data_IF_381150117299
#
_entry.id   IF_381150117299
#
_cell.length_a   1.000
_cell.length_b   1.000
_cell.length_c   1.000
_cell.angle_alpha   90.00
_cell.angle_beta   90.00
_cell.angle_gamma   90.00
#
_symmetry.space_group_name_H-M   'P 1'
#
loop_
_entity.id
_entity.type
_entity.pdbx_description
1 polymer ?
#
# COMPACT_ATOMS: atom_id res chain seq x y z
N UNK A 1 13.88 20.12 -4.86
CA UNK A 1 12.36 20.32 -5.21
C UNK A 1 11.85 19.04 -5.38
N UNK A 2 12.47 18.47 -6.57
CA UNK A 2 11.94 17.03 -7.00
C UNK A 2 11.83 16.00 -5.94
N UNK A 3 12.63 15.71 -4.57
CA UNK A 3 11.75 14.97 -3.33
C UNK A 3 10.66 15.33 -2.94
N UNK A 4 10.61 16.87 -2.50
CA UNK A 4 9.49 17.55 -1.75
C UNK A 4 7.95 17.13 -3.08
N UNK A 5 8.49 16.68 -4.03
CA UNK A 5 6.89 16.04 -5.34
C UNK A 5 7.04 14.94 -5.13
N UNK A 6 7.95 14.21 -5.00
CA UNK A 6 7.61 12.92 -4.86
C UNK A 6 7.01 12.11 -3.25
N UNK A 7 7.40 13.18 -2.05
CA UNK A 7 6.91 13.08 -0.63
C UNK A 7 5.24 13.43 -0.92
N UNK A 8 5.07 14.58 -1.41
CA UNK A 8 3.94 15.09 -1.40
C UNK A 8 2.79 14.16 -2.13
N UNK A 9 3.32 13.66 -3.74
CA UNK A 9 2.54 12.23 -4.21
C UNK A 9 2.35 11.20 -3.37
N UNK A 10 3.34 10.85 -2.49
CA UNK A 10 3.18 9.38 -1.73
C UNK A 10 1.80 9.53 -0.66
N UNK A 11 1.61 10.85 0.42
CA UNK A 11 0.98 10.75 1.26
C UNK A 11 0.12 11.07 0.42
N UNK A 12 -0.45 12.07 -0.17
CA UNK A 12 -1.49 12.39 -0.83
C UNK A 12 -2.26 11.20 -1.42
N UNK A 13 -1.57 10.33 -2.44
CA UNK A 13 -1.84 9.16 -3.09
C UNK A 13 -2.21 8.30 -2.29
N UNK A 14 -1.71 7.60 -1.04
CA UNK A 14 -1.57 7.27 -0.08
C UNK A 14 -2.31 7.12 0.84
N UNK A 15 -3.08 7.92 1.42
CA UNK A 15 -4.09 8.52 2.00
C UNK A 15 -5.94 8.68 1.33
N UNK A 16 -5.49 8.54 -0.09
CA UNK A 16 -6.68 8.85 -0.70
C UNK A 16 -6.98 7.41 -0.99
N UNK A 17 -5.66 6.64 -1.54
CA UNK A 17 -6.00 5.04 -1.96
C UNK A 17 -6.31 4.26 -0.89
N UNK A 18 -6.08 4.42 0.44
CA UNK A 18 -6.12 3.99 1.80
C UNK A 18 -7.58 3.97 1.92
N UNK A 19 -8.52 4.75 1.63
CA UNK A 19 -9.86 5.40 1.71
C UNK A 19 -10.43 4.14 0.81
N UNK A 20 -10.21 4.88 -0.49
CA UNK A 20 -10.95 3.75 -1.58
C UNK A 20 -10.32 2.54 -1.58
N UNK A 21 -9.29 1.81 -1.13
CA UNK A 21 -9.49 0.39 -1.22
C UNK A 21 -10.19 -0.07 0.04
N UNK A 22 -10.22 0.61 1.26
CA UNK A 22 -10.72 0.09 2.34
C UNK A 22 -12.42 -0.21 2.14
N UNK A 23 -13.00 1.88 1.32
CA UNK A 23 -14.35 1.33 0.94
C UNK A 23 -14.64 0.05 -0.09
N UNK A 24 -13.66 -0.37 -1.36
CA UNK A 24 -13.86 -1.39 -1.83
C UNK A 24 -13.61 -3.03 -1.32
N UNK A 25 -12.73 -2.78 -0.19
CA UNK A 25 -12.82 -4.37 0.36
C UNK A 25 -14.20 -4.49 1.69
N UNK A 26 -14.92 -3.04 1.97
CA UNK A 26 -15.66 -3.41 3.24
C UNK A 26 -16.69 -3.65 2.02
N UNK A 27 -16.96 -3.10 1.00
CA UNK A 27 -18.04 -3.86 -0.01
C UNK A 27 -18.33 -4.56 -0.37
N UNK A 28 -19.57 -5.10 -0.71
CA UNK A 28 -20.51 -6.69 -1.38
C UNK A 28 -18.74 -7.74 -2.06
N UNK A 29 -17.94 -6.87 -2.75
CA UNK A 29 -17.42 -7.26 -3.91
C UNK A 29 -16.16 -7.64 -2.96
N UNK A 30 -15.65 -7.28 -1.56
CA UNK A 30 -14.61 -7.87 -0.72
C UNK A 30 -12.99 -7.60 -1.26
N UNK A 31 -12.90 -7.05 -2.18
CA UNK A 31 -11.90 -7.19 -3.34
C UNK A 31 -10.48 -7.48 -2.53
N UNK A 32 -10.14 -7.45 -1.93
CA UNK A 32 -8.86 -7.72 -1.12
C UNK A 32 -9.08 -8.99 0.14
N UNK A 33 -10.30 -9.28 0.21
CA UNK A 33 -10.82 -10.42 1.53
C UNK A 33 -10.13 -11.32 1.42
N UNK A 34 -9.99 -12.17 0.11
CA UNK A 34 -9.01 -13.60 -0.26
C UNK A 34 -7.78 -13.66 -0.48
N UNK A 35 -7.01 -12.15 -0.46
CA UNK A 35 -6.05 -11.85 -0.31
C UNK A 35 -5.12 -12.24 1.37
N UNK A 36 -6.06 -11.09 1.94
CA UNK A 36 -6.24 -11.35 3.49
C UNK A 36 -6.73 -12.60 4.34
N UNK A 37 -7.32 -13.62 3.67
CA UNK A 37 -7.84 -14.49 4.17
C UNK A 37 -7.09 -15.47 4.16
N UNK A 38 -6.04 -15.62 3.34
CA UNK A 38 -4.36 -16.19 2.54
C UNK A 38 -3.17 -15.60 3.72
N UNK A 39 -2.91 -14.32 3.89
CA UNK A 39 -2.27 -13.52 4.45
C UNK A 39 -2.42 -14.07 6.26
N UNK A 40 -3.95 -13.90 6.49
CA UNK A 40 -4.23 -13.78 7.93
C UNK A 40 -3.30 -15.53 8.71
N UNK A 41 -3.53 -16.55 7.70
CA UNK A 41 -3.11 -18.00 8.45
C UNK A 41 -1.41 -17.95 8.00
N UNK A 42 -1.04 -17.02 8.26
CA UNK A 42 0.34 -16.64 7.85
C UNK A 42 0.85 -15.90 9.08
N UNK A 43 1.66 -17.06 10.08
CA UNK A 43 2.27 -16.63 11.14
C UNK A 43 3.45 -15.07 11.79
N UNK A 44 4.02 -14.71 10.24
CA UNK A 44 5.12 -13.87 10.31
C UNK A 44 4.77 -12.58 9.50
N UNK A 45 3.25 -12.70 9.28
CA UNK A 45 2.23 -11.30 8.71
C UNK A 45 3.16 -9.75 8.32
N UNK A 46 3.80 -10.15 9.45
CA UNK A 46 4.20 -8.18 9.78
C UNK A 46 5.96 -8.56 9.05
N UNK A 47 6.58 -9.95 8.38
CA UNK A 47 7.83 -9.84 8.01
C UNK A 47 7.20 -10.03 6.23
N UNK A 48 6.17 -10.69 5.95
CA UNK A 48 5.74 -10.64 4.84
C UNK A 48 4.90 -9.51 4.35
N UNK A 49 4.58 -8.34 5.07
CA UNK A 49 4.33 -7.12 4.92
C UNK A 49 5.61 -6.00 4.41
N UNK A 50 6.78 -6.09 5.36
CA UNK A 50 7.76 -5.77 5.17
C UNK A 50 8.28 -5.95 3.91
N UNK A 51 8.75 -7.27 3.34
CA UNK A 51 8.79 -7.72 2.09
C UNK A 51 8.02 -7.07 0.84
N UNK A 52 6.81 -7.06 1.30
CA UNK A 52 5.99 -6.49 0.69
C UNK A 52 6.06 -4.77 -0.11
N UNK A 53 6.44 -4.19 1.06
CA UNK A 53 7.14 -2.76 1.07
C UNK A 53 8.47 -2.52 0.13
N UNK A 54 9.03 -3.74 0.32
CA UNK A 54 10.61 -3.34 -0.42
C UNK A 54 10.12 -4.02 -2.04
N UNK A 55 9.25 -5.26 -2.12
CA UNK A 55 9.10 -5.29 -3.59
C UNK A 55 8.07 -4.26 -4.15
N UNK A 56 7.12 -3.45 -2.97
CA UNK A 56 6.68 -2.60 -3.87
C UNK A 56 7.29 -1.06 -4.64
N UNK A 57 8.52 -0.65 -3.36
CA UNK A 57 9.38 0.62 -3.54
C UNK A 57 9.88 -0.61 -5.63
N UNK A 58 10.43 -1.44 -5.28
CA UNK A 58 11.34 -2.19 -6.56
C UNK A 58 10.40 -1.91 -7.74
N UNK A 59 9.30 -2.46 -7.65
CA UNK A 59 8.00 -2.12 -8.83
C UNK A 59 8.32 -1.05 -8.93
N UNK A 60 7.92 0.16 -8.13
CA UNK A 60 7.73 1.06 -8.50
C UNK A 60 9.24 1.91 -9.41
N UNK A 61 10.52 1.52 -8.92
CA UNK A 61 11.77 2.31 -9.69
C UNK A 61 11.74 1.37 -11.04
N UNK A 62 11.41 0.05 -10.98
CA UNK A 62 11.85 -0.59 -12.53
C UNK A 62 10.53 0.28 -13.13
N UNK A 63 9.37 0.48 -12.56
CA UNK A 63 8.29 1.23 -14.04
C UNK A 63 9.05 2.71 -14.10
N UNK A 64 9.63 3.56 -13.27
CA UNK A 64 9.80 4.68 -12.96
C UNK A 64 11.46 4.71 -14.31
N UNK A 65 11.97 4.09 -14.27
CA UNK A 65 13.04 3.77 -14.75
C UNK A 65 12.47 3.62 -16.26
N UNK A 66 11.75 2.42 -16.88
CA UNK A 66 11.44 1.88 -18.20
C UNK A 66 10.53 3.15 -18.44
N UNK A 67 9.61 3.96 -17.99
CA UNK A 67 8.43 5.01 -18.46
C UNK A 67 9.33 6.26 -18.00
N UNK A 68 10.23 6.45 -17.51
CA UNK A 68 10.80 7.78 -17.28
C UNK A 68 9.74 8.63 -16.82
N UNK A 69 9.20 8.17 -15.69
CA UNK A 69 8.16 9.32 -14.74
C UNK A 69 8.40 9.92 -14.32
N UNK A 70 7.93 11.12 -14.50
CA UNK A 70 8.26 12.43 -13.73
C UNK A 70 7.60 12.13 -12.26
N UNK A 71 8.91 12.66 -11.51
CA UNK A 71 9.11 12.19 -9.55
C UNK A 71 7.47 12.78 -8.92
N UNK A 72 6.44 13.37 -9.51
CA UNK A 72 5.52 13.58 -9.10
C UNK A 72 4.64 11.98 -8.79
N UNK A 73 4.54 11.78 -10.03
CA UNK A 73 3.56 10.27 -10.72
C UNK A 73 4.25 9.21 -9.93
N UNK A 74 5.88 9.72 -9.98
CA UNK A 74 6.56 8.33 -9.10
C UNK A 74 6.04 8.34 -7.84
N UNK A 75 6.03 9.55 -7.02
CA UNK A 75 5.43 9.54 -5.85
C UNK A 75 4.12 9.18 -5.65
N UNK A 76 2.88 9.04 -6.85
CA UNK A 76 1.91 8.73 -6.60
C UNK A 76 1.86 7.10 -6.71
N UNK A 77 2.58 6.37 -7.46
CA UNK A 77 2.81 5.52 -8.18
C UNK A 77 3.18 4.74 -6.47
N UNK A 78 4.14 5.38 -5.99
CA UNK A 78 4.91 4.44 -4.52
C UNK A 78 3.34 4.53 -3.51
N UNK A 79 2.87 6.29 -3.85
CA UNK A 79 1.88 5.99 -2.33
C UNK A 79 0.45 4.59 -2.82
N UNK A 80 0.37 4.66 -3.85
CA UNK A 80 -0.74 3.73 -4.30
C UNK A 80 0.02 2.27 -3.83
N UNK A 81 0.77 2.05 -4.42
CA UNK A 81 1.29 0.01 -3.96
C UNK A 81 1.66 0.13 -2.57
N UNK A 82 2.03 1.08 -1.71
CA UNK A 82 1.91 1.10 0.07
C UNK A 82 0.63 0.74 0.15
N UNK A 83 -0.43 1.53 -0.13
CA UNK A 83 -1.80 1.60 0.50
C UNK A 83 -2.38 0.26 -0.15
N UNK A 84 -1.54 -0.27 -1.18
CA UNK A 84 -1.82 -1.72 -1.63
C UNK A 84 -1.80 -2.93 -0.84
N UNK A 85 -0.32 -2.53 -0.33
CA UNK A 85 0.08 -3.25 1.09
C UNK A 85 -0.69 -3.36 2.33
N UNK A 86 -0.69 -2.15 2.67
CA UNK A 86 -1.43 -1.84 3.71
C UNK A 86 -2.56 -2.60 4.04
N UNK A 87 -3.85 -2.55 2.56
CA UNK A 87 -4.92 -3.01 2.90
C UNK A 87 -4.61 -4.18 2.96
N UNK A 88 -3.39 -5.07 2.06
CA UNK A 88 -3.83 -6.79 1.62
C UNK A 88 -3.58 -7.26 3.49
N UNK A 89 -2.61 -6.29 3.88
CA UNK A 89 -2.13 -6.78 5.23
C UNK A 89 -2.46 -6.40 6.22
N UNK A 90 -3.91 -5.53 6.35
CA UNK A 90 -4.46 -4.84 7.34
C UNK A 90 -3.77 -4.36 8.50
N UNK A 91 -2.76 -3.56 7.39
CA UNK A 91 -2.11 -2.40 8.38
C UNK A 91 -2.31 -0.95 8.11
N UNK A 92 -0.93 -0.18 8.41
CA UNK A 92 -1.50 1.31 8.67
C UNK A 92 -2.38 2.06 9.13
N UNK A 93 -3.30 2.99 8.80
CA UNK A 93 -4.62 3.05 9.05
C UNK A 93 -5.81 2.21 9.47
N UNK A 94 -5.72 0.86 9.00
CA UNK A 94 -6.50 -0.26 9.32
C UNK A 94 -6.12 -1.15 10.37
N UNK A 95 -4.44 -0.71 10.53
CA UNK A 95 -4.12 -2.18 11.76
C UNK A 95 -5.50 -1.72 12.65
N UNK A 96 -6.28 -2.47 13.06
CA UNK A 96 -6.94 -2.80 14.55
C UNK A 96 -6.06 -2.84 15.09
N UNK A 97 -6.19 -2.22 16.41
CA UNK A 97 -5.61 -1.92 17.87
C UNK A 97 -6.18 -3.19 18.15
N UNK A 98 -5.11 -4.10 18.43
CA UNK A 98 -5.81 -4.77 19.57
C UNK A 98 -5.99 -4.28 20.69
N UNK A 99 -6.82 -4.26 20.92
CA UNK A 99 -7.45 -3.62 22.42
C UNK A 99 -7.51 -4.76 23.12
N UNK A 100 -6.28 -4.94 23.68
CA UNK A 100 -6.25 -6.06 24.82
C UNK A 100 -6.52 -5.25 26.17
N UNK A 101 -8.03 -5.38 26.38
CA UNK A 101 -8.96 -5.59 27.56
C UNK A 101 -8.49 -6.65 28.06
#
# INVERSE_FOLDING_TARGET
MDFLYIVIGVIVAEFICSILFKGLNDSIIGLFKPMQKFISKSKKKKVWSAIGYGIAVFIALAIKDSFELHYIWYGILIGVLLSLNDIIFERGIFEKRIDNL
#
